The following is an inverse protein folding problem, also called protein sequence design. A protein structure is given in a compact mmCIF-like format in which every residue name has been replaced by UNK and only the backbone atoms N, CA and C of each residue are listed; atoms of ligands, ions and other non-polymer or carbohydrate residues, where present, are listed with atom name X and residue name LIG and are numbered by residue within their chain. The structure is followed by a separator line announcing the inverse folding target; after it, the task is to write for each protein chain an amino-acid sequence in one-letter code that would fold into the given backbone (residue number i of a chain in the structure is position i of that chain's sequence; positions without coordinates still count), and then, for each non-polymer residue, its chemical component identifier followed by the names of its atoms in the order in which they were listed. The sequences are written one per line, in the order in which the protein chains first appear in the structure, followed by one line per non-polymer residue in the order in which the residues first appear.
data_IF_325291381489
#
_entry.id   IF_325291381489
#
_cell.length_a   1.000
_cell.length_b   1.000
_cell.length_c   1.000
_cell.angle_alpha   90.00
_cell.angle_beta   90.00
_cell.angle_gamma   90.00
#
_symmetry.space_group_name_H-M   'P 1'
#
loop_
_entity.id
_entity.type
_entity.pdbx_description
1 polymer ?
#
# COMPACT_ATOMS: atom_id res chain seq x y z
N UNK A 1 -52.30 -1.59 69.59
CA UNK A 1 -52.68 -2.93 69.34
C UNK A 1 -51.74 -2.95 67.65
N UNK A 2 -50.66 -3.60 67.72
CA UNK A 2 -50.02 -3.42 65.98
C UNK A 2 -48.63 -2.99 65.74
N UNK A 3 -47.66 -3.57 66.15
CA UNK A 3 -46.18 -3.82 66.00
C UNK A 3 -45.99 -3.61 64.54
N UNK A 4 -45.05 -3.02 64.05
CA UNK A 4 -44.72 -3.74 62.56
C UNK A 4 -43.33 -3.52 62.59
N UNK A 5 -42.40 -4.59 61.67
CA UNK A 5 -41.00 -4.40 61.53
C UNK A 5 -40.54 -5.84 60.73
N UNK A 6 -39.68 -5.59 59.60
CA UNK A 6 -38.71 -4.86 59.50
C UNK A 6 -38.36 -4.14 58.63
N UNK A 7 -37.44 -3.96 57.39
CA UNK A 7 -36.02 -4.99 56.75
C UNK A 7 -35.18 -3.61 56.91
N UNK A 8 -34.04 -3.91 57.04
CA UNK A 8 -32.54 -3.19 56.76
C UNK A 8 -32.28 -4.25 55.68
N UNK A 9 -31.65 -3.69 54.40
CA UNK A 9 -31.23 -4.48 53.18
C UNK A 9 -29.81 -3.65 52.75
N UNK A 10 -28.88 -4.33 53.45
CA UNK A 10 -27.45 -4.16 52.87
C UNK A 10 -26.94 -4.26 51.43
N UNK A 11 -27.20 -3.81 50.66
CA UNK A 11 -26.87 -4.09 49.24
C UNK A 11 -25.14 -4.24 49.27
N UNK A 12 -24.68 -5.17 49.17
CA UNK A 12 -22.83 -5.58 49.29
C UNK A 12 -22.87 -5.58 47.62
N UNK A 13 -21.95 -4.28 47.46
CA UNK A 13 -21.28 -4.21 45.86
C UNK A 13 -19.98 -5.18 45.80
N UNK A 14 -20.24 -6.32 44.91
CA UNK A 14 -19.08 -7.04 44.27
C UNK A 14 -18.55 -6.00 43.00
N UNK A 15 -17.50 -5.62 43.22
CA UNK A 15 -16.53 -4.67 42.10
C UNK A 15 -16.09 -6.18 41.59
N UNK A 16 -16.50 -6.30 40.70
CA UNK A 16 -15.98 -7.79 39.15
C UNK A 16 -14.05 -7.29 38.62
N UNK A 17 -13.29 -7.43 39.03
CA UNK A 17 -12.26 -6.43 37.90
C UNK A 17 -12.03 -7.43 37.05
N UNK A 18 -11.87 -7.02 35.84
CA UNK A 18 -11.74 -7.49 34.87
C UNK A 18 -9.95 -7.46 34.37
N UNK A 19 -9.68 -8.90 34.30
CA UNK A 19 -8.26 -8.53 33.62
C UNK A 19 -8.41 -8.25 32.11
N UNK A 20 -7.62 -7.52 31.90
CA UNK A 20 -7.25 -7.65 30.65
C UNK A 20 -6.12 -7.89 29.88
N UNK A 21 -7.10 -9.11 29.18
CA UNK A 21 -5.10 -10.16 28.24
C UNK A 21 -4.99 -9.40 27.10
N UNK A 22 -3.42 -8.81 27.04
CA UNK A 22 -3.09 -8.58 26.18
C UNK A 22 -2.62 -9.48 25.38
N UNK A 23 -3.75 -9.14 23.91
CA UNK A 23 -3.05 -10.26 22.80
C UNK A 23 -2.13 -9.73 21.75
N UNK A 24 -0.99 -9.96 21.87
CA UNK A 24 0.19 -10.03 21.73
C UNK A 24 -0.41 -10.39 19.90
N UNK A 25 -0.19 -9.13 18.97
CA UNK A 25 -0.52 -8.75 17.79
C UNK A 25 0.71 -9.81 16.85
N UNK A 26 1.03 -11.17 16.99
CA UNK A 26 2.08 -11.67 16.09
C UNK A 26 1.73 -11.58 14.53
N UNK A 27 3.16 -10.47 14.48
CA UNK A 27 3.18 -10.07 12.87
C UNK A 27 3.45 -11.19 11.67
N UNK A 28 2.54 -11.84 11.42
CA UNK A 28 2.62 -12.93 9.93
C UNK A 28 3.08 -12.36 8.88
N UNK A 29 3.98 -12.86 8.85
CA UNK A 29 5.26 -12.89 8.19
C UNK A 29 5.24 -13.42 6.26
N UNK A 30 4.88 -12.48 5.67
CA UNK A 30 4.33 -12.39 3.99
C UNK A 30 4.21 -13.55 3.51
N UNK A 31 2.78 -13.74 3.19
CA UNK A 31 2.69 -15.15 2.68
C UNK A 31 3.46 -15.56 1.44
N UNK A 32 3.52 -16.70 0.64
CA UNK A 32 4.09 -16.73 -0.63
C UNK A 32 3.46 -17.12 -1.50
N UNK A 33 3.12 -16.14 -2.54
CA UNK A 33 2.48 -16.76 -3.79
C UNK A 33 2.31 -17.88 -4.66
N UNK A 34 1.71 -18.75 -5.38
CA UNK A 34 1.81 -19.76 -6.29
C UNK A 34 3.42 -19.39 -7.19
N UNK A 35 4.16 -18.41 -7.08
CA UNK A 35 5.24 -17.98 -7.80
C UNK A 35 6.18 -17.78 -6.47
N UNK A 36 6.26 -18.35 -5.31
CA UNK A 36 6.88 -18.55 -4.20
C UNK A 36 7.85 -16.80 -3.89
N UNK A 37 7.33 -15.81 -4.37
CA UNK A 37 7.01 -14.70 -3.75
C UNK A 37 6.08 -14.18 -3.19
N UNK A 38 6.44 -13.16 -2.36
CA UNK A 38 5.80 -12.70 -1.12
C UNK A 38 4.56 -12.08 -1.87
N UNK A 39 3.32 -12.30 -1.05
CA UNK A 39 2.06 -11.56 -0.96
C UNK A 39 1.69 -10.35 0.21
N UNK A 40 1.03 -9.30 -0.14
CA UNK A 40 1.05 -8.91 -1.40
C UNK A 40 2.24 -8.13 -1.40
N UNK A 41 2.67 -7.73 -2.79
CA UNK A 41 3.78 -7.21 -3.38
C UNK A 41 3.81 -6.10 -4.85
N UNK A 42 4.38 -4.98 -4.31
CA UNK A 42 4.45 -4.32 -6.09
C UNK A 42 5.56 -4.71 -7.04
N UNK A 43 4.54 -4.21 -8.42
CA UNK A 43 5.55 -4.34 -9.27
C UNK A 43 5.09 -3.16 -10.57
N UNK A 44 5.23 -3.51 -11.65
CA UNK A 44 4.86 -2.43 -12.89
C UNK A 44 4.21 -2.76 -14.29
N UNK A 45 3.21 -2.28 -14.83
CA UNK A 45 2.73 -2.26 -15.80
C UNK A 45 3.98 -2.72 -16.86
N UNK A 46 3.93 -3.65 -18.06
CA UNK A 46 5.05 -3.70 -18.42
C UNK A 46 4.99 -2.85 -20.25
N UNK A 47 3.55 -3.41 -20.02
CA UNK A 47 2.86 -3.11 -21.90
C UNK A 47 2.19 -1.89 -22.09
N UNK A 48 1.67 -0.90 -22.87
CA UNK A 48 1.41 0.29 -23.01
C UNK A 48 0.09 0.27 -22.99
N UNK A 49 -0.60 -1.22 -23.08
CA UNK A 49 -1.77 -1.55 -22.96
C UNK A 49 -2.05 -3.08 -22.17
N UNK A 50 -2.83 -2.98 -21.01
CA UNK A 50 -3.03 -3.79 -20.29
C UNK A 50 -4.76 -3.62 -19.80
N UNK A 51 -5.13 -4.85 -20.37
CA UNK A 51 -6.60 -5.33 -19.91
C UNK A 51 -6.51 -5.73 -18.51
N UNK A 52 -7.14 -5.33 -17.58
CA UNK A 52 -7.29 -5.59 -16.26
C UNK A 52 -9.12 -6.71 -16.83
N UNK A 53 -9.04 -7.91 -15.95
CA UNK A 53 -10.82 -8.53 -15.76
C UNK A 53 -11.23 -8.71 -14.90
N UNK A 54 -12.29 -8.96 -14.79
CA UNK A 54 -13.67 -9.11 -13.64
C UNK A 54 -12.69 -10.89 -12.82
N UNK A 55 -12.15 -11.16 -13.60
CA UNK A 55 -11.75 -12.64 -13.21
C UNK A 55 -10.11 -13.53 -13.83
N UNK A 56 -9.66 -14.32 -13.36
CA UNK A 56 -8.55 -14.64 -14.13
C UNK A 56 -8.56 -15.87 -14.85
N UNK A 57 -9.43 -14.99 -16.72
CA UNK A 57 -9.25 -15.87 -17.37
C UNK A 57 -9.70 -14.65 -18.80
N UNK A 58 -9.09 -15.26 -19.98
CA UNK A 58 -9.47 -14.20 -20.81
C UNK A 58 -10.73 -14.10 -21.10
N UNK A 59 -11.39 -15.19 -20.80
CA UNK A 59 -12.93 -15.15 -20.95
C UNK A 59 -14.12 -14.03 -20.11
N UNK A 60 -13.47 -13.46 -19.41
CA UNK A 60 -13.97 -12.63 -18.14
C UNK A 60 -13.97 -11.10 -18.67
N UNK A 61 -14.68 -10.65 -18.39
CA UNK A 61 -15.22 -9.09 -18.87
C UNK A 61 -13.58 -8.36 -18.62
N UNK A 62 -13.49 -7.67 -19.51
CA UNK A 62 -12.19 -6.61 -18.90
C UNK A 62 -13.22 -4.91 -18.83
N UNK A 63 -12.59 -5.33 -17.59
CA UNK A 63 -13.27 -4.21 -16.34
C UNK A 63 -12.81 -2.59 -16.90
N UNK A 64 -11.18 -2.95 -16.85
CA UNK A 64 -10.76 -1.54 -16.81
C UNK A 64 -9.40 -1.68 -18.35
N UNK A 65 -8.89 -0.72 -18.66
CA UNK A 65 -7.98 -0.52 -19.50
C UNK A 65 -6.77 0.51 -19.43
N UNK A 66 -5.87 0.20 -18.74
CA UNK A 66 -4.28 1.01 -18.64
C UNK A 66 -3.93 1.29 -19.57
N UNK A 67 -3.11 2.82 -19.90
CA UNK A 67 -2.99 2.41 -21.12
C UNK A 67 -1.72 3.46 -21.27
N UNK A 68 -0.97 3.48 -19.86
CA UNK A 68 0.81 3.78 -19.65
C UNK A 68 1.10 2.60 -18.81
N UNK A 69 2.66 2.27 -19.51
CA UNK A 69 3.22 1.37 -19.07
C UNK A 69 4.02 2.00 -17.54
N UNK A 70 4.80 1.42 -17.09
CA UNK A 70 5.63 1.92 -15.44
C UNK A 70 4.57 2.20 -14.69
N UNK A 71 3.27 1.85 -14.87
CA UNK A 71 2.37 2.22 -13.70
C UNK A 71 2.55 1.55 -12.57
N UNK A 72 2.57 1.71 -11.25
CA UNK A 72 2.78 0.64 -10.13
C UNK A 72 1.18 0.01 -9.72
N UNK A 73 1.34 -1.31 -9.22
CA UNK A 73 0.19 -1.87 -8.87
C UNK A 73 0.72 -2.86 -8.08
N UNK A 74 0.08 -3.14 -6.98
CA UNK A 74 -0.52 -4.47 -5.63
C UNK A 74 -0.49 -5.32 -6.51
N UNK A 75 0.05 -6.69 -6.20
CA UNK A 75 -0.18 -7.69 -6.62
C UNK A 75 -0.72 -8.44 -5.33
N UNK A 76 -1.93 -8.76 -4.99
CA UNK A 76 -2.34 -8.93 -3.66
C UNK A 76 -2.87 -10.63 -3.83
N UNK A 77 -3.36 -11.11 -4.98
CA UNK A 77 -3.55 -12.58 -4.97
C UNK A 77 -2.91 -13.68 -6.20
N UNK A 78 -2.52 -14.60 -6.25
CA UNK A 78 -2.07 -14.94 -7.86
C UNK A 78 -3.15 -16.43 -8.38
N UNK A 79 -3.30 -16.90 -9.64
CA UNK A 79 -3.68 -17.58 -9.72
C UNK A 79 -3.43 -18.22 -11.04
N UNK A 80 -2.61 -19.28 -11.04
CA UNK A 80 -1.69 -19.67 -12.22
C UNK A 80 -0.85 -18.83 -13.22
N UNK A 81 -1.68 -17.94 -14.47
CA UNK A 81 -0.49 -17.28 -15.28
C UNK A 81 -1.00 -15.71 -14.78
N UNK A 82 -2.09 -15.39 -13.67
CA UNK A 82 -3.44 -14.45 -13.64
C UNK A 82 -2.66 -13.47 -11.98
N UNK A 83 -2.71 -12.61 -12.08
CA UNK A 83 -2.47 -11.82 -10.70
C UNK A 83 -3.44 -11.02 -10.66
N UNK A 84 -4.02 -11.27 -9.62
CA UNK A 84 -5.24 -10.06 -8.86
C UNK A 84 -4.24 -8.90 -8.95
N UNK A 85 -4.52 -7.83 -9.06
CA UNK A 85 -3.51 -6.38 -8.97
C UNK A 85 -4.65 -5.38 -8.20
N UNK A 86 -4.21 -4.69 -6.90
CA UNK A 86 -5.05 -3.00 -6.86
C UNK A 86 -4.05 -2.22 -7.47
N UNK A 87 -4.32 -1.44 -7.77
CA UNK A 87 -3.94 -0.10 -8.22
C UNK A 87 -4.04 1.17 -7.29
N UNK A 88 -3.14 2.45 -7.66
CA UNK A 88 -3.24 3.49 -6.54
C UNK A 88 -4.37 4.53 -6.34
N UNK A 89 -5.22 3.83 -7.15
CA UNK A 89 -6.61 4.45 -6.37
C UNK A 89 -7.79 3.67 -6.07
N UNK A 90 -7.61 2.36 -5.74
CA UNK A 90 -7.86 0.94 -4.93
C UNK A 90 -8.62 -0.16 -5.99
N UNK A 91 -8.49 0.05 -7.45
CA UNK A 91 -9.02 -0.25 -8.23
C UNK A 91 -8.71 -2.19 -8.00
N UNK A 92 -9.54 -3.40 -7.99
CA UNK A 92 -9.07 -4.41 -8.66
C UNK A 92 -9.57 -5.28 -9.33
N UNK A 93 -8.35 -6.18 -10.08
CA UNK A 93 -9.10 -6.81 -10.44
C UNK A 93 -7.61 -7.81 -11.15
N UNK A 94 -7.88 -9.06 -12.27
CA UNK A 94 -7.08 -10.01 -13.04
C UNK A 94 -6.99 -9.19 -14.26
N UNK A 95 -5.25 -9.43 -13.95
CA UNK A 95 -4.25 -8.95 -14.67
C UNK A 95 -3.19 -10.07 -15.10
N UNK A 96 -2.81 -10.71 -16.43
CA UNK A 96 -2.24 -11.85 -17.37
C UNK A 96 -0.45 -11.50 -17.05
N UNK A 97 0.53 -12.11 -15.94
CA UNK A 97 1.59 -11.87 -15.76
C UNK A 97 2.59 -10.80 -16.77
N UNK A 98 2.22 -11.87 -17.85
CA UNK A 98 3.29 -11.75 -18.73
C UNK A 98 3.00 -10.26 -19.21
N UNK A 99 1.94 -9.08 -18.69
CA UNK A 99 1.52 -7.53 -18.84
C UNK A 99 2.56 -6.98 -17.59
N UNK A 100 3.35 -7.80 -16.72
CA UNK A 100 3.94 -7.42 -15.67
C UNK A 100 5.33 -7.12 -16.01
N UNK A 101 5.77 -6.43 -14.74
CA UNK A 101 7.21 -6.37 -14.88
C UNK A 101 7.42 -6.08 -13.20
N UNK A 102 9.04 -6.51 -13.02
CA UNK A 102 9.67 -6.78 -11.55
C UNK A 102 10.13 -5.41 -11.08
N UNK A 103 10.10 -4.31 -12.51
CA UNK A 103 10.85 -3.11 -12.67
C UNK A 103 10.34 -2.38 -11.28
N UNK A 104 10.57 -1.59 -10.53
CA UNK A 104 10.25 -1.35 -9.29
C UNK A 104 9.95 0.42 -9.88
N UNK A 105 8.64 0.52 -9.70
CA UNK A 105 8.29 2.06 -9.82
C UNK A 105 7.11 2.91 -8.46
N UNK A 106 6.95 3.76 -8.66
CA UNK A 106 6.44 4.85 -7.85
C UNK A 106 5.22 5.51 -8.07
N UNK A 107 4.35 6.05 -7.77
CA UNK A 107 3.85 7.42 -7.91
C UNK A 107 3.93 8.37 -6.87
N UNK A 108 4.05 9.17 -6.88
CA UNK A 108 3.28 10.69 -5.65
C UNK A 108 2.35 10.65 -5.66
N UNK A 109 2.09 10.64 -4.11
CA UNK A 109 1.12 10.72 -3.57
C UNK A 109 -0.19 10.91 -3.96
N UNK A 110 -1.01 9.71 -5.05
CA UNK A 110 -1.96 9.99 -5.35
C UNK A 110 -3.36 10.03 -4.86
N UNK A 111 -3.06 10.26 -3.58
CA UNK A 111 -4.41 10.39 -3.17
C UNK A 111 -4.08 11.66 -2.33
N UNK A 112 -3.54 13.03 -3.19
CA UNK A 112 -3.27 14.46 -3.35
C UNK A 112 -3.61 15.19 -4.51
N UNK A 113 -3.97 14.26 -5.76
CA UNK A 113 -4.72 14.45 -6.64
C UNK A 113 -5.95 15.64 -6.67
N UNK A 114 -5.60 16.52 -7.77
CA UNK A 114 -6.18 17.44 -7.23
C UNK A 114 -6.48 18.42 -5.92
N UNK A 115 -5.76 18.26 -5.03
CA UNK A 115 -6.14 19.08 -3.92
C UNK A 115 -5.50 20.45 -3.39
N UNK A 116 -4.60 20.86 -4.76
CA UNK A 116 -4.30 22.48 -4.87
C UNK A 116 -2.35 21.92 -5.67
N UNK A 117 -2.69 23.15 -5.96
CA UNK A 117 -1.48 23.59 -7.17
C UNK A 117 0.14 24.10 -5.85
N UNK A 118 0.18 23.47 -4.65
CA UNK A 118 1.29 24.06 -4.05
C UNK A 118 1.63 22.38 -3.31
N UNK A 119 0.92 21.28 -3.71
CA UNK A 119 1.11 20.01 -2.87
C UNK A 119 2.02 19.27 -3.99
N UNK A 120 3.57 19.24 -3.32
CA UNK A 120 4.04 18.12 -3.86
C UNK A 120 4.96 17.46 -3.36
N UNK A 121 5.56 15.98 -3.44
CA UNK A 121 6.14 14.91 -2.79
C UNK A 121 7.71 15.74 -3.05
N UNK A 122 9.08 15.64 -2.10
CA UNK A 122 9.92 16.56 -2.41
C UNK A 122 10.92 15.62 -2.45
N UNK A 123 11.19 15.27 -3.44
CA UNK A 123 12.32 14.70 -3.60
C UNK A 123 13.84 15.51 -3.33
N UNK A 124 14.50 14.86 -2.48
CA UNK A 124 15.68 15.23 -1.86
C UNK A 124 17.10 15.07 -2.20
N UNK A 125 17.96 15.51 -2.03
CA UNK A 125 19.76 14.86 -2.55
C UNK A 125 20.25 13.98 -1.58
N UNK A 126 19.59 13.21 -0.70
CA UNK A 126 20.05 12.11 0.29
C UNK A 126 19.04 11.81 1.08
N UNK A 127 18.74 10.38 1.57
CA UNK A 127 17.90 10.14 2.75
C UNK A 127 17.44 10.63 3.52
N UNK A 128 17.04 11.82 3.98
CA UNK A 128 17.05 11.97 5.17
C UNK A 128 15.77 13.56 4.85
N UNK A 129 15.36 14.35 5.79
CA UNK A 129 13.96 15.13 5.73
C UNK A 129 15.18 16.73 5.87
N UNK A 130 16.05 16.72 6.00
CA UNK A 130 16.35 18.11 6.18
C UNK A 130 17.63 18.15 4.51
N UNK A 131 17.78 17.39 4.20
CA UNK A 131 18.71 17.64 2.66
C UNK A 131 18.19 18.14 1.77
N UNK A 132 18.65 19.08 0.77
CA UNK A 132 18.25 20.12 -0.17
C UNK A 132 17.70 18.91 -0.86
N UNK A 133 16.15 19.78 -1.36
CA UNK A 133 14.98 19.51 -2.66
C UNK A 133 15.80 19.56 -3.91
N UNK A 134 16.14 18.64 -4.70
CA UNK A 134 16.41 18.82 -6.02
C UNK A 134 15.33 18.78 -6.93
N UNK A 135 14.07 18.26 -6.86
CA UNK A 135 13.10 18.21 -7.62
C UNK A 135 12.21 18.36 -6.73
N UNK A 136 10.64 18.49 -7.39
CA UNK A 136 9.40 18.61 -7.30
C UNK A 136 8.45 17.60 -7.68
N UNK A 137 7.46 16.49 -6.76
CA UNK A 137 6.87 15.61 -7.65
C UNK A 137 5.81 15.95 -7.50
N UNK A 138 4.86 16.27 -8.94
CA UNK A 138 2.88 16.59 -8.42
C UNK A 138 2.39 15.29 -8.18
N UNK A 139 1.09 15.51 -7.47
CA UNK A 139 0.70 14.37 -6.81
C UNK A 139 0.47 13.43 -8.26
N UNK A 140 0.33 12.20 -8.62
CA UNK A 140 -0.02 11.51 -9.98
C UNK A 140 1.22 11.62 -10.66
N UNK A 141 2.40 12.00 -10.51
CA UNK A 141 3.66 11.40 -10.98
C UNK A 141 4.22 10.41 -11.04
N UNK A 142 4.38 9.76 -12.02
CA UNK A 142 5.00 8.22 -11.97
C UNK A 142 6.62 8.22 -12.82
N UNK A 143 7.19 7.38 -11.57
CA UNK A 143 8.68 7.19 -11.60
C UNK A 143 9.42 6.15 -11.15
N UNK A 144 10.76 5.54 -11.63
CA UNK A 144 11.36 4.14 -10.99
C UNK A 144 11.62 4.54 -9.69
N UNK A 145 12.02 3.52 -8.85
CA UNK A 145 12.50 3.55 -7.42
C UNK A 145 13.83 1.88 -7.83
N UNK A 146 14.75 2.32 -7.68
CA UNK A 146 15.63 1.76 -7.98
C UNK A 146 16.40 0.73 -6.29
N UNK A 147 16.45 1.25 -5.38
CA UNK A 147 16.47 1.18 -3.75
C UNK A 147 15.50 1.83 -2.88
N UNK A 148 14.96 1.00 -1.95
CA UNK A 148 14.64 1.61 -0.85
C UNK A 148 15.20 1.28 0.43
N UNK A 149 15.03 1.63 1.65
CA UNK A 149 16.27 1.24 2.58
C UNK A 149 15.42 1.10 4.52
N UNK A 150 13.74 1.59 4.11
CA UNK A 150 12.77 1.20 5.28
C UNK A 150 11.87 2.59 5.44
N UNK A 151 12.82 3.45 5.01
CA UNK A 151 12.04 5.27 5.32
C UNK A 151 11.95 6.14 3.79
N UNK A 152 12.97 5.68 2.84
CA UNK A 152 13.46 6.39 1.62
C UNK A 152 13.29 5.15 0.61
N UNK A 153 13.25 5.99 -0.77
CA UNK A 153 13.38 5.05 -1.78
C UNK A 153 14.41 6.22 -3.01
N UNK A 154 15.23 5.88 -3.22
CA UNK A 154 16.05 6.34 -4.35
C UNK A 154 15.25 6.30 -5.58
N UNK A 155 15.07 7.42 -6.04
CA UNK A 155 14.27 8.01 -7.11
C UNK A 155 14.82 8.10 -8.54
N UNK A 156 14.18 8.02 -9.30
CA UNK A 156 14.37 8.96 -10.56
C UNK A 156 12.80 8.60 -11.69
N UNK A 157 12.95 10.38 -11.71
CA UNK A 157 11.96 11.19 -12.63
C UNK A 157 12.52 11.84 -13.51
N UNK A 158 12.78 11.21 -14.69
CA UNK A 158 12.64 12.17 -16.27
C UNK A 158 14.22 12.06 -16.43
N UNK A 159 14.89 13.48 -15.59
CA UNK A 159 16.12 14.10 -15.49
C UNK A 159 16.44 14.16 -14.08
N UNK A 160 15.38 14.03 -13.03
CA UNK A 160 15.71 14.25 -12.15
C UNK A 160 16.20 12.85 -11.04
N UNK A 161 17.23 12.69 -10.14
CA UNK A 161 17.49 11.77 -9.46
C UNK A 161 17.68 11.92 -7.72
N UNK A 162 17.67 10.89 -7.32
CA UNK A 162 17.16 11.50 -5.54
C UNK A 162 17.01 10.90 -4.59
N UNK A 163 15.92 11.05 -3.38
CA UNK A 163 15.48 10.17 -2.57
C UNK A 163 14.22 10.62 -2.18
N UNK A 164 12.96 9.91 -2.37
CA UNK A 164 11.88 10.45 -1.78
C UNK A 164 11.42 9.49 0.17
N UNK A 165 10.60 10.18 0.32
CA UNK A 165 9.60 9.29 1.91
C UNK A 165 8.77 8.73 1.23
N UNK A 166 9.34 7.31 2.22
CA UNK A 166 8.15 6.06 1.48
C UNK A 166 6.67 6.53 1.97
N UNK A 167 6.50 7.21 2.73
CA UNK A 167 4.93 7.84 3.25
C UNK A 167 4.22 8.43 2.23
N UNK A 168 4.89 9.26 1.30
CA UNK A 168 5.21 9.99 -0.05
C UNK A 168 4.47 9.39 -0.79
N UNK A 169 4.78 8.03 -0.64
CA UNK A 169 4.56 7.47 -2.43
C UNK A 169 3.33 6.33 -2.15
N UNK A 170 3.25 5.98 -3.62
CA UNK A 170 2.64 4.40 -3.48
C UNK A 170 3.49 3.38 -4.67
N UNK A 171 3.56 2.83 -4.32
CA UNK A 171 5.38 1.73 -5.09
C UNK A 171 5.65 1.06 -3.92
N UNK A 172 6.11 1.41 -2.87
CA UNK A 172 6.58 0.58 -1.55
C UNK A 172 5.77 0.34 -0.22
N UNK A 173 5.98 -0.56 0.73
CA UNK A 173 5.45 -0.12 1.82
C UNK A 173 6.15 0.60 2.93
N UNK A 174 5.74 1.19 3.76
CA UNK A 174 6.46 1.74 5.17
C UNK A 174 7.79 0.40 5.71
N UNK A 175 8.48 0.18 5.70
CA UNK A 175 9.51 -0.38 6.37
C UNK A 175 10.02 -0.99 5.12
N UNK A 176 9.63 -1.10 3.85
CA UNK A 176 10.12 -1.93 2.90
C UNK A 176 11.67 -1.40 2.60
N UNK A 177 12.36 -2.63 2.40
CA UNK A 177 13.99 -2.53 1.77
C UNK A 177 14.50 -3.33 0.80
N UNK A 178 15.10 -3.03 -0.48
CA UNK A 178 15.33 -3.74 -1.29
C UNK A 178 16.69 -2.87 -2.25
N UNK A 179 17.22 -3.57 -2.84
CA UNK A 179 18.46 -3.04 -4.09
C UNK A 179 18.19 -3.13 -4.94
#
# INVERSE_FOLDING_TARGET
MGMRSVVSIVCIALSLGLLGAATDAMAQGAAKGASGLPLPRFVSLKSKRVNMRIGPSTDYAVSWMYLKSGMPVEIIQEYENWRRIRDADGTEGWVNQALLSGERTAVAAPWMRGKGKEVYVNMRREAQSGAAVVARLEPGVVFRIGECNGDWCRAEAGQASGWVSQGEIWGAYPGEAFK
#
